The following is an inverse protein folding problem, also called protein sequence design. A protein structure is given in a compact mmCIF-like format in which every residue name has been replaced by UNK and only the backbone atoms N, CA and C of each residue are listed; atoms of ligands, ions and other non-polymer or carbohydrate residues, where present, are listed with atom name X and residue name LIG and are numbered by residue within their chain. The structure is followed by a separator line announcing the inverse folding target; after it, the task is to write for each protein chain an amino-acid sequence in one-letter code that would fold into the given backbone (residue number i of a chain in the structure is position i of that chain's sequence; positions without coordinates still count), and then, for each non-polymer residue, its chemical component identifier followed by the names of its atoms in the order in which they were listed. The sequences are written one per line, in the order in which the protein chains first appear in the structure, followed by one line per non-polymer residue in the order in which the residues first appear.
data_IF_199503912645
#
_entry.id   IF_199503912645
#
_cell.length_a   1.000
_cell.length_b   1.000
_cell.length_c   1.000
_cell.angle_alpha   90.00
_cell.angle_beta   90.00
_cell.angle_gamma   90.00
#
_symmetry.space_group_name_H-M   'P 1'
#
loop_
_entity.id
_entity.type
_entity.pdbx_description
1 polymer ?
#
# COMPACT_ATOMS: atom_id res chain seq x y z
N UNK A 1 -4.01 -41.31 -18.48
CA UNK A 1 -2.60 -42.06 -18.48
C UNK A 1 -1.16 -41.33 -19.31
N UNK A 2 -1.46 -41.60 -20.24
CA UNK A 2 -0.53 -40.99 -21.38
C UNK A 2 0.41 -39.68 -21.19
N UNK A 3 -0.71 -38.85 -21.16
CA UNK A 3 -0.96 -37.44 -20.74
C UNK A 3 -0.51 -37.14 -19.43
N UNK A 4 -0.71 -38.06 -18.46
CA UNK A 4 -0.52 -37.68 -17.45
C UNK A 4 1.53 -38.00 -16.82
N UNK A 5 1.93 -39.14 -17.81
CA UNK A 5 2.87 -39.39 -17.79
C UNK A 5 3.57 -37.90 -18.51
N UNK A 6 3.59 -37.92 -19.22
CA UNK A 6 3.72 -36.75 -20.17
C UNK A 6 4.46 -35.32 -19.43
N UNK A 7 3.07 -35.08 -18.23
CA UNK A 7 3.65 -33.76 -17.58
C UNK A 7 4.48 -34.22 -16.86
N UNK A 8 4.82 -35.31 -15.98
CA UNK A 8 5.86 -35.18 -15.29
C UNK A 8 7.20 -35.44 -15.99
N UNK A 9 6.95 -35.84 -16.98
CA UNK A 9 8.39 -36.16 -17.98
C UNK A 9 8.77 -34.67 -18.37
N UNK A 10 8.13 -34.20 -18.93
CA UNK A 10 8.05 -32.73 -19.31
C UNK A 10 8.81 -31.80 -17.92
N UNK A 11 7.97 -31.91 -16.21
CA UNK A 11 8.98 -31.26 -14.92
C UNK A 11 10.15 -31.73 -15.27
N UNK A 12 10.41 -32.76 -15.69
CA UNK A 12 11.92 -33.30 -15.14
C UNK A 12 13.19 -32.67 -16.58
N UNK A 13 12.24 -32.89 -17.66
CA UNK A 13 12.88 -31.70 -18.58
C UNK A 13 13.37 -30.24 -18.07
N UNK A 14 12.26 -29.58 -17.54
CA UNK A 14 12.39 -28.32 -17.46
C UNK A 14 13.25 -28.20 -15.67
N UNK A 15 13.44 -29.45 -15.20
CA UNK A 15 14.24 -29.11 -13.96
C UNK A 15 15.64 -29.09 -14.69
N UNK A 16 16.35 -30.09 -15.65
CA UNK A 16 17.36 -30.17 -16.22
C UNK A 16 17.55 -28.93 -17.25
N UNK A 17 16.67 -27.73 -17.53
CA UNK A 17 16.79 -27.10 -18.06
C UNK A 17 17.40 -25.98 -17.34
N UNK A 18 16.62 -25.87 -16.17
CA UNK A 18 16.57 -24.87 -14.60
C UNK A 18 17.98 -25.13 -14.14
N UNK A 19 18.82 -25.93 -14.54
CA UNK A 19 20.15 -26.58 -14.15
C UNK A 19 21.05 -26.24 -14.52
N UNK A 20 20.98 -26.18 -16.24
CA UNK A 20 21.78 -25.76 -16.92
C UNK A 20 21.99 -24.28 -16.60
N UNK A 21 20.82 -23.29 -16.51
CA UNK A 21 20.61 -21.86 -16.28
C UNK A 21 21.30 -21.69 -15.40
N UNK A 22 21.24 -22.28 -13.78
CA UNK A 22 21.65 -22.07 -12.74
C UNK A 22 22.93 -22.22 -12.69
N UNK A 23 23.60 -23.20 -13.53
CA UNK A 23 25.14 -23.55 -13.32
C UNK A 23 25.74 -21.71 -14.48
N UNK A 24 25.12 -21.48 -15.51
CA UNK A 24 25.62 -20.94 -16.53
C UNK A 24 25.31 -19.26 -15.21
N UNK A 25 24.01 -19.22 -14.77
CA UNK A 25 24.08 -17.99 -13.90
C UNK A 25 24.93 -17.76 -13.38
N UNK A 26 25.49 -18.66 -12.26
CA UNK A 26 26.06 -18.55 -11.13
C UNK A 26 27.78 -18.40 -11.33
N UNK A 27 28.42 -18.98 -12.68
CA UNK A 27 29.62 -19.05 -13.49
C UNK A 27 29.23 -17.64 -13.79
N UNK A 28 28.44 -17.14 -14.79
CA UNK A 28 28.82 -15.84 -15.59
C UNK A 28 28.80 -13.78 -14.47
N UNK A 29 28.28 -14.69 -13.19
CA UNK A 29 28.64 -13.56 -12.21
C UNK A 29 29.75 -14.19 -10.88
N UNK A 30 30.20 -15.31 -11.47
CA UNK A 30 31.23 -15.27 -9.92
C UNK A 30 32.13 -14.73 -10.50
N UNK A 31 33.27 -14.04 -9.89
CA UNK A 31 34.24 -13.55 -10.38
C UNK A 31 35.57 -14.49 -10.11
N UNK A 32 36.54 -14.78 -10.94
CA UNK A 32 37.61 -15.76 -11.79
C UNK A 32 38.36 -16.09 -10.83
N UNK A 33 38.66 -14.79 -9.28
CA UNK A 33 39.55 -14.78 -8.78
C UNK A 33 39.40 -15.53 -7.14
N UNK A 34 38.21 -15.35 -6.80
CA UNK A 34 37.58 -15.80 -5.70
C UNK A 34 36.85 -16.67 -5.61
N UNK A 35 36.87 -17.64 -6.39
CA UNK A 35 35.39 -19.14 -6.70
C UNK A 35 35.82 -20.50 -5.74
N UNK A 36 35.15 -20.25 -4.64
CA UNK A 36 35.55 -21.44 -4.24
C UNK A 36 34.33 -22.52 -4.61
N UNK A 37 34.88 -23.85 -4.51
CA UNK A 37 33.96 -25.02 -5.43
C UNK A 37 32.68 -25.31 -4.41
N UNK A 38 32.60 -25.20 -2.94
CA UNK A 38 31.46 -25.69 -1.86
C UNK A 38 30.83 -24.41 -2.01
N UNK A 39 31.06 -22.95 -1.75
CA UNK A 39 30.08 -22.16 -2.05
C UNK A 39 28.83 -21.92 -3.56
N UNK A 40 30.01 -22.03 -4.81
CA UNK A 40 29.29 -21.93 -6.13
C UNK A 40 28.07 -23.68 -6.05
N UNK A 41 28.58 -24.87 -5.72
CA UNK A 41 27.78 -25.80 -5.46
C UNK A 41 26.48 -25.56 -4.62
N UNK A 42 26.30 -24.75 -3.37
CA UNK A 42 25.81 -24.47 -2.59
C UNK A 42 24.48 -23.73 -3.16
N UNK A 43 25.32 -22.53 -3.96
CA UNK A 43 24.45 -22.19 -4.62
C UNK A 43 23.51 -22.05 -5.38
N UNK A 44 24.20 -22.96 -6.56
CA UNK A 44 23.82 -23.75 -7.72
C UNK A 44 22.57 -24.48 -7.55
N UNK A 45 22.94 -25.37 -6.19
CA UNK A 45 22.22 -26.48 -6.11
C UNK A 45 20.92 -25.85 -4.98
N UNK A 46 20.70 -24.62 -4.30
CA UNK A 46 19.51 -24.05 -3.67
C UNK A 46 19.18 -23.03 -5.08
N UNK A 47 19.67 -22.35 -5.94
CA UNK A 47 18.89 -21.78 -7.11
C UNK A 47 18.14 -22.39 -7.66
N UNK A 48 18.81 -23.47 -7.98
CA UNK A 48 17.74 -25.15 -9.01
C UNK A 48 16.44 -25.17 -8.36
N UNK A 49 16.39 -25.50 -7.10
CA UNK A 49 15.64 -26.04 -6.07
C UNK A 49 14.53 -24.95 -5.54
N UNK A 50 14.95 -23.58 -5.90
CA UNK A 50 13.94 -22.71 -5.48
C UNK A 50 13.29 -22.47 -7.10
N UNK A 51 14.16 -22.07 -8.29
CA UNK A 51 13.45 -22.18 -9.26
C UNK A 51 12.35 -23.38 -9.82
N UNK A 52 12.77 -24.62 -9.50
CA UNK A 52 11.67 -25.71 -10.15
C UNK A 52 10.46 -25.82 -9.35
N UNK A 53 10.74 -25.49 -7.85
CA UNK A 53 9.38 -24.92 -6.93
C UNK A 53 8.23 -24.29 -8.07
N UNK A 54 9.14 -23.40 -8.17
CA UNK A 54 8.08 -22.50 -9.12
C UNK A 54 7.31 -22.76 -10.67
N UNK A 55 8.68 -23.52 -11.35
CA UNK A 55 8.02 -24.80 -12.46
C UNK A 55 7.13 -26.10 -12.02
N UNK A 56 6.77 -26.09 -10.53
CA UNK A 56 5.63 -27.26 -10.54
C UNK A 56 4.58 -26.61 -10.71
N UNK A 57 4.42 -25.26 -10.21
CA UNK A 57 2.96 -24.58 -10.51
C UNK A 57 2.35 -24.62 -11.60
N UNK A 58 2.84 -24.82 -13.13
CA UNK A 58 1.97 -25.27 -13.95
C UNK A 58 1.87 -26.71 -14.10
N UNK A 59 2.61 -27.25 -13.87
CA UNK A 59 2.12 -28.71 -14.01
C UNK A 59 1.22 -29.23 -12.84
N UNK A 60 1.15 -28.84 -11.64
CA UNK A 60 -0.46 -28.94 -10.76
C UNK A 60 -1.51 -28.26 -11.55
N UNK A 61 -1.28 -27.26 -11.82
CA UNK A 61 -2.79 -26.59 -12.38
C UNK A 61 -2.78 -28.03 -13.94
N UNK A 62 -1.87 -28.00 -14.70
CA UNK A 62 -2.35 -29.10 -15.52
C UNK A 62 -2.81 -30.75 -15.27
N UNK A 63 -2.35 -31.35 -14.00
CA UNK A 63 -2.55 -32.00 -13.67
C UNK A 63 -3.55 -32.23 -13.33
N UNK A 64 -4.38 -31.29 -12.49
CA UNK A 64 -5.39 -30.69 -11.81
C UNK A 64 -6.90 -30.66 -12.71
N UNK A 65 -6.24 -29.96 -13.57
CA UNK A 65 -7.23 -29.38 -14.91
C UNK A 65 -7.71 -30.66 -15.64
N UNK A 66 -6.72 -31.64 -16.19
CA UNK A 66 -6.81 -32.36 -17.22
C UNK A 66 -7.92 -33.37 -16.34
N UNK A 67 -8.30 -33.32 -14.77
CA UNK A 67 -9.04 -34.87 -14.06
C UNK A 67 -10.94 -34.40 -14.80
N UNK A 68 -11.02 -33.02 -14.90
CA UNK A 68 -11.85 -32.13 -15.43
C UNK A 68 -12.65 -32.21 -17.10
N UNK A 69 -13.88 -32.34 -17.09
CA UNK A 69 -14.14 -32.20 -18.77
C UNK A 69 -14.70 -31.17 -18.52
N UNK A 70 -13.70 -30.28 -19.80
CA UNK A 70 -14.75 -28.95 -20.08
C UNK A 70 -15.84 -28.72 -20.38
N UNK A 71 -16.34 -29.75 -21.24
CA UNK A 71 -17.87 -29.84 -21.84
C UNK A 71 -19.15 -29.71 -20.35
N UNK A 72 -18.30 -30.53 -19.72
CA UNK A 72 -19.36 -31.17 -18.85
C UNK A 72 -19.97 -30.40 -17.10
N UNK A 73 -17.96 -30.38 -17.02
CA UNK A 73 -17.82 -29.47 -15.73
C UNK A 73 -17.28 -30.64 -14.55
N UNK A 74 -17.78 -31.93 -15.23
CA UNK A 74 -17.71 -33.16 -14.04
C UNK A 74 -16.07 -33.61 -13.98
N UNK A 75 -15.59 -34.60 -13.03
CA UNK A 75 -14.79 -35.41 -13.26
C UNK A 75 -15.28 -36.64 -14.61
N UNK A 76 -13.58 -36.72 -15.34
CA UNK A 76 -13.56 -37.89 -15.93
C UNK A 76 -14.02 -39.25 -15.01
N UNK A 77 -14.51 -39.80 -15.78
CA UNK A 77 -14.77 -41.69 -15.32
C UNK A 77 -13.24 -42.36 -14.95
N UNK A 78 -12.60 -42.39 -15.85
CA UNK A 78 -11.28 -42.62 -15.56
C UNK A 78 -10.28 -42.18 -14.16
N UNK A 79 -11.32 -40.62 -13.95
CA UNK A 79 -10.48 -40.13 -13.23
C UNK A 79 -10.46 -40.13 -11.45
N UNK A 80 -11.73 -40.70 -11.27
CA UNK A 80 -12.73 -40.85 -10.11
C UNK A 80 -11.70 -41.40 -9.19
N UNK A 81 -11.51 -42.68 -9.58
CA UNK A 81 -10.39 -43.71 -8.94
C UNK A 81 -9.02 -43.37 -8.64
N UNK A 82 -8.32 -42.33 -9.19
CA UNK A 82 -7.18 -41.81 -9.94
C UNK A 82 -6.96 -40.28 -9.09
N UNK A 83 -7.76 -39.70 -8.82
CA UNK A 83 -7.38 -38.35 -8.49
C UNK A 83 -6.94 -38.33 -7.11
N UNK A 84 -7.38 -38.92 -6.14
CA UNK A 84 -6.37 -39.21 -4.69
C UNK A 84 -4.92 -39.86 -4.90
N UNK A 85 -4.56 -40.51 -5.79
CA UNK A 85 -3.03 -40.83 -6.04
C UNK A 85 -2.21 -39.78 -6.87
N UNK A 86 -2.80 -39.36 -7.71
CA UNK A 86 -2.83 -38.00 -8.79
C UNK A 86 -2.43 -37.01 -7.54
N UNK A 87 -2.97 -36.56 -6.37
CA UNK A 87 -2.92 -35.66 -5.63
C UNK A 87 -2.05 -35.97 -4.48
N UNK A 88 -2.22 -37.19 -3.72
CA UNK A 88 -0.89 -37.75 -3.10
C UNK A 88 0.34 -37.46 -3.61
N UNK A 89 0.62 -37.91 -5.18
CA UNK A 89 2.11 -37.33 -5.99
C UNK A 89 2.58 -36.54 -5.58
N UNK A 90 1.48 -35.30 -6.01
CA UNK A 90 1.39 -33.84 -6.04
C UNK A 90 1.98 -33.61 -4.77
N UNK A 91 1.22 -33.86 -3.88
CA UNK A 91 1.48 -33.63 -2.39
C UNK A 91 3.19 -34.20 -1.78
N UNK A 92 2.97 -35.18 -2.11
CA UNK A 92 4.29 -35.59 -2.09
C UNK A 92 5.57 -34.87 -2.46
N UNK A 93 5.59 -34.50 -3.52
CA UNK A 93 6.26 -33.85 -4.49
C UNK A 93 6.73 -32.57 -3.57
N UNK A 94 5.85 -32.11 -3.22
CA UNK A 94 5.32 -30.37 -2.69
C UNK A 94 6.17 -30.50 -1.15
N UNK A 95 5.82 -31.52 -0.98
CA UNK A 95 6.25 -31.68 0.71
C UNK A 95 7.68 -32.00 0.63
N UNK A 96 8.82 -32.57 -0.69
CA UNK A 96 9.85 -33.33 -0.69
C UNK A 96 10.65 -31.74 -1.08
N UNK A 97 9.86 -31.08 -1.92
CA UNK A 97 10.37 -29.67 -2.29
C UNK A 97 10.93 -28.69 -1.84
N UNK A 98 9.51 -28.51 -0.72
CA UNK A 98 9.83 -27.76 0.27
C UNK A 98 10.64 -27.81 1.41
N UNK A 99 10.66 -29.33 2.05
CA UNK A 99 11.23 -30.10 2.85
C UNK A 99 12.96 -29.78 2.88
N UNK A 100 13.14 -30.04 1.49
CA UNK A 100 14.60 -29.92 0.69
C UNK A 100 15.07 -28.65 0.95
N UNK A 101 14.26 -27.58 0.63
CA UNK A 101 14.72 -26.02 0.64
C UNK A 101 14.60 -25.49 2.15
N UNK A 102 14.10 -26.15 3.25
CA UNK A 102 14.22 -26.17 4.66
C UNK A 102 15.38 -26.31 5.07
N UNK A 103 15.74 -27.81 4.31
CA UNK A 103 16.81 -28.08 4.81
C UNK A 103 18.61 -27.19 4.55
N UNK A 104 18.43 -27.07 3.14
CA UNK A 104 19.03 -25.90 2.67
C UNK A 104 19.39 -24.60 3.18
N UNK A 105 18.26 -23.63 3.49
CA UNK A 105 17.89 -22.77 4.60
C UNK A 105 18.37 -22.40 6.12
N UNK A 106 18.28 -24.00 6.45
CA UNK A 106 18.33 -23.84 8.36
C UNK A 106 19.62 -24.39 8.53
N UNK A 107 20.26 -25.00 7.58
CA UNK A 107 21.84 -26.21 7.89
C UNK A 107 22.60 -25.51 6.04
N UNK A 108 22.30 -26.09 5.48
CA UNK A 108 23.22 -25.52 3.99
C UNK A 108 23.99 -24.36 4.30
N UNK A 109 22.98 -23.28 4.09
CA UNK A 109 23.37 -22.18 3.83
C UNK A 109 24.15 -21.41 4.85
N UNK A 110 23.60 -21.55 6.58
CA UNK A 110 24.47 -21.23 7.49
C UNK A 110 25.60 -22.35 7.54
N UNK A 111 25.77 -22.98 7.27
CA UNK A 111 27.27 -24.02 7.58
C UNK A 111 28.27 -23.41 6.26
N UNK A 112 27.33 -23.29 4.94
CA UNK A 112 28.57 -22.55 4.49
C UNK A 112 29.38 -21.37 4.30
N UNK A 113 28.11 -20.22 4.49
CA UNK A 113 28.39 -18.80 4.95
C UNK A 113 29.13 -18.69 6.53
N UNK A 114 29.43 -19.51 7.10
CA UNK A 114 29.92 -19.73 8.65
C UNK A 114 31.47 -20.03 8.34
N UNK A 115 31.51 -21.61 7.74
CA UNK A 115 32.80 -22.26 7.04
C UNK A 115 33.70 -21.17 6.45
N UNK A 116 33.49 -20.19 5.06
CA UNK A 116 33.87 -19.33 4.52
C UNK A 116 34.00 -18.02 5.18
N UNK A 117 33.84 -17.72 6.36
CA UNK A 117 34.03 -16.63 6.92
C UNK A 117 35.14 -16.57 7.86
N UNK A 118 35.14 -18.35 8.82
CA UNK A 118 36.44 -18.35 8.98
C UNK A 118 37.75 -18.73 8.46
N UNK A 119 36.97 -19.00 6.60
CA UNK A 119 38.32 -19.31 5.78
C UNK A 119 39.11 -18.11 5.57
N UNK A 120 38.72 -17.13 5.29
CA UNK A 120 39.10 -15.70 5.09
C UNK A 120 40.41 -14.91 5.62
N UNK A 121 39.49 -15.35 7.07
CA UNK A 121 40.20 -14.72 8.41
C UNK A 121 41.67 -15.29 8.51
N UNK A 122 41.57 -16.87 8.23
CA UNK A 122 42.77 -17.39 8.37
C UNK A 122 43.93 -17.17 7.03
N UNK A 123 43.28 -16.65 5.82
CA UNK A 123 44.42 -16.63 4.81
C UNK A 123 44.78 -14.89 5.05
N UNK A 124 44.09 -14.27 5.74
CA UNK A 124 44.53 -13.07 6.22
C UNK A 124 45.95 -12.71 7.05
N UNK A 125 45.65 -13.98 7.75
CA UNK A 125 47.25 -14.00 8.47
C UNK A 125 48.50 -14.06 8.43
N UNK A 126 48.86 -14.87 7.06
CA UNK A 126 49.88 -15.19 6.81
C UNK A 126 50.62 -14.42 5.21
N UNK A 127 50.44 -13.10 4.84
CA UNK A 127 50.84 -12.34 4.12
C UNK A 127 51.95 -11.13 4.60
N UNK A 128 53.22 -11.02 4.13
CA UNK A 128 53.97 -9.95 4.54
C UNK A 128 53.11 -8.81 3.58
N UNK A 129 53.26 -7.76 4.56
CA UNK A 129 52.57 -6.48 4.43
C UNK A 129 52.86 -5.99 3.07
N UNK A 130 53.09 -6.48 1.67
CA UNK A 130 52.86 -6.00 0.24
C UNK A 130 51.46 -5.13 0.42
N UNK A 131 51.86 -3.56 -0.21
CA UNK A 131 51.41 -2.40 -0.15
C UNK A 131 49.50 -2.67 -0.83
N UNK A 132 48.89 -3.41 -0.31
CA UNK A 132 47.13 -2.99 -0.99
C UNK A 132 47.05 -1.48 -0.79
N UNK A 133 46.91 -0.83 -2.28
CA UNK A 133 46.27 0.42 -2.59
C UNK A 133 44.83 0.33 -1.22
N UNK A 134 44.56 0.90 -0.60
CA UNK A 134 43.87 1.40 0.70
C UNK A 134 42.23 0.98 -0.50
N UNK A 135 41.31 0.27 -1.03
CA UNK A 135 40.61 0.41 -2.04
C UNK A 135 39.77 0.53 -0.13
N UNK A 136 38.71 1.68 -0.31
CA UNK A 136 37.71 2.32 0.82
C UNK A 136 37.32 1.84 1.53
N UNK A 137 37.11 -0.09 1.31
CA UNK A 137 36.61 -1.32 1.65
C UNK A 137 37.24 -1.30 3.25
N UNK A 138 38.31 -1.85 3.64
CA UNK A 138 38.47 -1.81 4.74
C UNK A 138 38.14 -0.71 5.89
N UNK A 139 38.43 0.91 5.29
CA UNK A 139 38.00 1.73 6.24
C UNK A 139 36.62 1.60 6.39
N UNK A 140 35.73 1.58 5.29
CA UNK A 140 34.24 1.74 5.17
C UNK A 140 33.94 0.25 6.43
N UNK A 141 34.60 -1.04 6.45
CA UNK A 141 33.81 -2.25 6.85
C UNK A 141 34.38 -1.79 8.34
N UNK A 142 35.23 -1.15 8.83
CA UNK A 142 35.53 -0.76 10.34
C UNK A 142 35.04 0.59 10.16
N UNK A 143 34.51 1.27 9.33
CA UNK A 143 33.44 2.60 9.72
C UNK A 143 32.39 1.78 9.89
N UNK A 144 31.32 0.94 9.76
CA UNK A 144 30.24 0.23 9.53
C UNK A 144 30.31 -0.76 10.60
N UNK A 145 31.27 -1.67 10.98
CA UNK A 145 31.67 -2.64 12.18
C UNK A 145 31.97 -1.82 13.81
N UNK A 146 32.75 -0.49 13.48
CA UNK A 146 32.79 0.33 14.38
C UNK A 146 31.50 0.47 15.34
N UNK A 147 31.43 0.97 16.37
CA UNK A 147 30.70 1.24 17.20
C UNK A 147 29.97 3.01 16.63
N UNK A 148 30.75 3.50 15.77
CA UNK A 148 30.21 4.73 15.53
C UNK A 148 29.55 4.52 14.42
N UNK A 149 29.57 3.57 13.42
CA UNK A 149 28.91 3.31 12.16
C UNK A 149 27.44 3.05 12.11
N UNK A 150 27.59 1.77 13.34
CA UNK A 150 26.04 1.43 13.95
C UNK A 150 25.32 2.45 14.22
N UNK A 151 25.79 3.33 15.16
CA UNK A 151 25.34 4.43 15.85
C UNK A 151 24.78 5.51 14.37
N UNK A 152 25.81 5.70 13.49
CA UNK A 152 25.13 6.76 12.04
C UNK A 152 24.35 6.23 11.34
N UNK A 153 24.08 4.88 11.21
CA UNK A 153 23.04 4.37 10.35
C UNK A 153 21.95 4.10 11.62
N UNK A 154 21.86 3.95 12.61
CA UNK A 154 20.31 4.20 13.10
C UNK A 154 19.72 5.44 13.27
N UNK A 155 20.92 6.35 13.49
CA UNK A 155 21.06 7.97 13.47
C UNK A 155 19.79 8.15 11.99
N UNK A 156 20.67 7.85 10.72
CA UNK A 156 19.99 8.14 9.57
C UNK A 156 18.25 7.80 9.61
N UNK A 157 18.38 5.91 10.00
CA UNK A 157 17.54 5.36 9.63
C UNK A 157 16.41 6.09 10.49
N UNK A 158 16.67 6.60 11.70
CA UNK A 158 15.80 6.81 13.09
C UNK A 158 15.24 8.47 11.93
N UNK A 159 16.09 9.46 11.93
CA UNK A 159 15.75 10.18 10.91
C UNK A 159 14.59 10.06 9.79
N UNK A 160 15.51 9.25 8.84
CA UNK A 160 14.53 8.66 7.57
C UNK A 160 13.26 8.06 8.41
N UNK A 161 13.01 7.13 9.53
CA UNK A 161 11.55 7.23 10.09
C UNK A 161 10.97 8.34 10.89
N UNK A 162 11.51 9.19 11.31
CA UNK A 162 10.85 10.21 12.06
C UNK A 162 10.27 11.32 10.95
N UNK A 163 10.74 11.27 9.48
CA UNK A 163 10.18 11.86 8.30
C UNK A 163 9.16 10.93 7.86
N UNK A 164 9.20 9.78 7.73
CA UNK A 164 8.21 8.92 7.59
C UNK A 164 6.90 8.89 8.37
N UNK A 165 6.95 9.22 9.86
CA UNK A 165 6.06 9.44 10.79
C UNK A 165 5.02 10.77 10.57
N UNK A 166 5.91 11.97 10.54
CA UNK A 166 5.42 13.05 10.02
C UNK A 166 4.58 12.79 8.72
N UNK A 167 5.44 12.31 7.40
CA UNK A 167 4.49 12.11 6.27
C UNK A 167 3.23 11.16 6.60
N UNK A 168 3.27 10.31 7.11
CA UNK A 168 2.29 8.86 7.83
C UNK A 168 1.00 9.80 9.05
N UNK A 169 1.56 10.37 9.71
CA UNK A 169 0.74 11.47 10.45
C UNK A 169 -0.49 12.79 9.82
N UNK A 170 0.65 12.95 9.01
CA UNK A 170 -0.27 14.22 8.08
C UNK A 170 -0.96 13.83 7.15
N UNK A 171 -0.53 12.58 6.24
CA UNK A 171 -1.18 12.15 5.22
C UNK A 171 -2.31 10.86 5.53
N UNK A 172 -2.11 10.13 6.31
CA UNK A 172 -2.75 9.01 6.35
C UNK A 172 -4.02 9.17 7.89
N UNK A 173 -4.01 10.31 8.83
CA UNK A 173 -4.86 10.19 9.78
C UNK A 173 -6.42 10.84 8.56
N UNK A 174 -5.79 12.50 8.36
CA UNK A 174 -7.18 12.88 7.43
C UNK A 174 -7.96 11.97 6.22
N UNK A 175 -7.09 11.22 5.58
CA UNK A 175 -7.39 10.38 4.50
C UNK A 175 -8.61 9.16 5.49
N UNK A 176 -7.97 8.55 6.04
CA UNK A 176 -8.97 7.56 7.39
C UNK A 176 -10.06 8.11 7.61
N UNK A 177 -9.82 9.37 8.38
CA UNK A 177 -11.01 9.85 8.96
C UNK A 177 -12.15 10.15 8.25
N UNK A 178 -11.69 10.64 7.07
CA UNK A 178 -12.81 10.62 5.90
C UNK A 178 -13.66 9.84 5.01
N UNK A 179 -12.76 8.55 5.15
CA UNK A 179 -13.29 7.17 4.50
C UNK A 179 -14.44 6.99 5.12
N UNK A 180 -15.11 6.70 6.25
CA UNK A 180 -16.27 6.40 6.82
C UNK A 180 -17.57 7.36 6.44
N UNK A 181 -17.38 8.65 6.36
CA UNK A 181 -18.79 9.58 6.16
C UNK A 181 -18.61 9.70 4.17
N UNK A 182 -17.64 9.22 3.35
CA UNK A 182 -17.68 9.07 2.30
C UNK A 182 -18.52 7.67 1.82
N UNK A 183 -18.12 6.56 2.31
CA UNK A 183 -19.32 5.46 2.45
C UNK A 183 -20.33 5.67 2.62
N UNK A 184 -20.70 6.38 3.59
CA UNK A 184 -22.17 6.89 3.78
C UNK A 184 -23.05 7.24 3.44
N UNK A 185 -22.58 8.39 3.01
CA UNK A 185 -22.91 9.59 1.81
C UNK A 185 -23.28 8.74 0.20
N UNK A 186 -22.58 7.83 0.33
CA UNK A 186 -22.73 7.14 -1.41
C UNK A 186 -21.59 8.30 -2.54
N UNK A 187 -21.42 7.74 -3.40
CA UNK A 187 -20.01 7.94 -4.52
C UNK A 187 -21.01 9.09 -5.20
N UNK A 188 -22.50 9.07 -5.17
CA UNK A 188 -23.27 10.18 -5.76
C UNK A 188 -24.03 11.24 -5.66
N UNK A 189 -23.84 11.77 -4.16
CA UNK A 189 -24.54 13.04 -3.85
C UNK A 189 -23.17 13.95 -3.45
N UNK A 190 -22.33 13.90 -4.14
CA UNK A 190 -21.41 14.76 -4.38
C UNK A 190 -21.49 16.17 -5.02
N UNK A 191 -21.38 17.50 -3.89
CA UNK A 191 -21.98 18.92 -4.14
C UNK A 191 -22.44 19.41 -5.11
N UNK A 192 -23.16 20.14 -5.77
CA UNK A 192 -23.38 21.04 -7.33
C UNK A 192 -21.73 21.67 -6.90
N UNK A 193 -20.68 21.24 -7.95
CA UNK A 193 -19.85 21.31 -8.17
C UNK A 193 -19.28 22.92 -7.63
N UNK A 194 -18.70 23.57 -7.91
CA UNK A 194 -18.24 24.79 -8.23
C UNK A 194 -17.88 24.69 -9.86
N UNK A 195 -17.55 24.31 -10.55
CA UNK A 195 -18.00 23.95 -11.80
C UNK A 195 -19.37 23.63 -12.63
N UNK A 196 -19.98 22.91 -11.40
CA UNK A 196 -21.43 22.78 -11.55
C UNK A 196 -22.75 24.23 -11.49
N UNK A 197 -22.24 24.91 -10.46
CA UNK A 197 -22.77 25.96 -9.88
C UNK A 197 -22.34 27.16 -11.19
N UNK A 198 -21.27 27.22 -11.51
CA UNK A 198 -20.71 28.04 -12.78
C UNK A 198 -21.20 27.72 -13.58
N UNK A 199 -21.58 26.87 -14.20
CA UNK A 199 -22.31 26.33 -15.61
C UNK A 199 -23.72 26.50 -15.62
N UNK A 200 -24.40 26.19 -14.65
CA UNK A 200 -25.81 26.94 -14.51
C UNK A 200 -26.02 28.32 -14.24
N UNK A 201 -24.89 28.83 -14.23
CA UNK A 201 -24.78 30.13 -13.60
C UNK A 201 -24.16 31.24 -15.95
N UNK A 202 -23.68 30.47 -16.54
CA UNK A 202 -23.38 30.33 -17.54
C UNK A 202 -24.73 30.54 -18.58
N UNK A 203 -25.75 29.41 -18.09
CA UNK A 203 -26.67 28.78 -18.43
C UNK A 203 -28.40 30.05 -18.43
N UNK A 204 -27.64 30.41 -17.23
CA UNK A 204 -29.26 31.40 -16.51
C UNK A 204 -28.64 32.82 -17.21
N UNK A 205 -27.57 33.10 -17.84
CA UNK A 205 -27.07 34.48 -18.13
C UNK A 205 -27.51 34.51 -19.62
N UNK A 206 -27.62 33.21 -20.15
CA UNK A 206 -27.70 33.02 -21.89
C UNK A 206 -29.17 33.28 -21.61
N UNK A 207 -30.11 31.93 -21.14
CA UNK A 207 -31.13 32.29 -21.04
C UNK A 207 -31.91 34.03 -21.37
N UNK A 208 -30.97 34.69 -20.29
CA UNK A 208 -31.31 36.26 -19.45
C UNK A 208 -30.91 37.03 -21.17
N UNK A 209 -29.89 36.87 -21.83
CA UNK A 209 -29.34 37.34 -23.19
C UNK A 209 -30.03 37.23 -24.19
N UNK A 210 -30.96 36.09 -24.45
CA UNK A 210 -31.45 35.50 -25.52
C UNK A 210 -33.48 35.97 -25.34
N UNK A 211 -33.69 36.55 -24.29
CA UNK A 211 -34.72 37.10 -23.95
C UNK A 211 -34.65 38.87 -24.26
N UNK A 212 -33.55 39.31 -23.52
CA UNK A 212 -32.93 40.47 -24.14
C UNK A 212 -32.98 40.89 -25.39
N UNK A 213 -32.06 40.42 -26.51
CA UNK A 213 -32.12 40.63 -27.52
C UNK A 213 -33.18 40.38 -28.00
N UNK A 214 -34.34 39.74 -28.27
CA UNK A 214 -35.68 39.40 -28.64
C UNK A 214 -36.19 40.81 -28.62
N UNK A 215 -35.98 42.23 -27.88
CA UNK A 215 -36.48 43.39 -27.10
C UNK A 215 -35.52 44.10 -27.58
N UNK A 216 -33.70 44.02 -27.83
CA UNK A 216 -32.74 44.90 -28.29
C UNK A 216 -33.07 45.73 -29.48
N UNK A 217 -33.47 46.46 -29.76
CA UNK A 217 -33.47 47.25 -30.74
C UNK A 217 -35.39 47.20 -31.37
N UNK A 218 -36.16 46.85 -30.89
CA UNK A 218 -37.62 46.97 -31.14
C UNK A 218 -38.58 48.08 -30.38
N UNK A 219 -39.10 49.21 -30.67
CA UNK A 219 -40.02 49.66 -29.59
C UNK A 219 -41.50 48.83 -29.04
N UNK A 220 -41.30 47.67 -29.06
CA UNK A 220 -41.85 46.92 -28.41
C UNK A 220 -41.78 46.94 -26.58
N UNK A 221 -42.40 46.63 -25.93
CA UNK A 221 -42.50 46.84 -24.74
C UNK A 221 -42.55 45.48 -24.45
N UNK A 222 -41.87 44.97 -23.29
CA UNK A 222 -41.58 43.63 -23.24
C UNK A 222 -42.77 42.95 -22.02
N UNK A 223 -43.37 41.46 -22.63
CA UNK A 223 -44.38 40.72 -22.97
C UNK A 223 -44.09 40.26 -21.62
N UNK A 224 -45.47 40.23 -20.33
CA UNK A 224 -46.01 40.19 -18.97
C UNK A 224 -45.10 38.47 -18.72
N UNK A 225 -45.51 37.92 -20.05
CA UNK A 225 -44.36 36.64 -19.34
C UNK A 225 -43.45 36.32 -19.70
N UNK A 226 -42.47 37.19 -20.39
CA UNK A 226 -40.99 37.36 -20.57
C UNK A 226 -40.63 38.37 -19.40
N UNK A 227 -41.23 39.29 -19.11
CA UNK A 227 -40.80 40.39 -17.65
C UNK A 227 -40.88 39.24 -16.45
N UNK A 228 -41.60 38.41 -16.54
CA UNK A 228 -42.00 37.27 -14.97
C UNK A 228 -41.00 36.14 -15.14
N UNK A 229 -40.53 35.72 -16.26
CA UNK A 229 -39.68 34.96 -16.78
C UNK A 229 -38.12 35.52 -16.26
N UNK A 230 -38.03 37.04 -17.23
CA UNK A 230 -36.65 37.75 -16.59
C UNK A 230 -36.44 38.15 -15.29
N UNK A 231 -37.61 37.91 -14.25
CA UNK A 231 -37.05 38.09 -13.07
C UNK A 231 -36.80 37.10 -12.12
N UNK A 232 -37.24 36.32 -12.80
CA UNK A 232 -37.44 34.86 -12.21
C UNK A 232 -35.49 34.64 -12.64
N UNK A 233 -35.26 34.30 -13.52
CA UNK A 233 -33.96 34.46 -13.88
C UNK A 233 -32.95 34.75 -13.01
N UNK A 234 -32.88 36.74 -13.29
CA UNK A 234 -32.50 37.28 -12.60
C UNK A 234 -32.67 36.97 -11.24
N UNK A 235 -33.54 36.39 -10.42
CA UNK A 235 -33.78 35.83 -9.11
C UNK A 235 -32.46 35.09 -8.98
N UNK A 236 -32.21 34.10 -9.58
CA UNK A 236 -31.56 32.71 -9.48
C UNK A 236 -30.25 32.84 -9.56
N UNK A 237 -29.81 33.70 -10.90
CA UNK A 237 -28.71 34.05 -10.92
C UNK A 237 -27.94 34.78 -9.54
N UNK A 238 -28.67 35.83 -8.83
CA UNK A 238 -28.28 36.64 -7.03
C UNK A 238 -28.36 35.46 -6.55
N UNK A 239 -29.68 34.17 -6.52
CA UNK A 239 -28.84 33.38 -5.74
C UNK A 239 -27.53 32.29 -5.56
N UNK A 240 -27.30 31.99 -7.22
CA UNK A 240 -26.40 31.61 -7.40
C UNK A 240 -24.88 31.85 -6.94
N UNK A 241 -25.12 33.61 -7.77
CA UNK A 241 -23.70 34.17 -7.24
C UNK A 241 -23.88 34.41 -5.54
N UNK A 242 -24.51 34.27 -5.09
CA UNK A 242 -24.00 34.70 -3.40
C UNK A 242 -23.88 32.70 -2.89
N UNK A 243 -24.03 31.74 -3.50
CA UNK A 243 -23.73 30.34 -3.05
C UNK A 243 -22.14 30.65 -3.51
N UNK A 244 -21.69 31.03 -4.49
CA UNK A 244 -20.34 31.05 -5.29
C UNK A 244 -19.44 31.85 -4.57
N UNK A 245 -20.35 32.83 -4.17
CA UNK A 245 -19.10 33.51 -3.22
C UNK A 245 -18.86 33.00 -1.72
N UNK A 246 -19.78 32.46 -1.38
CA UNK A 246 -19.67 31.89 0.20
C UNK A 246 -19.14 30.32 0.25
N UNK A 247 -19.23 29.61 -1.17
CA UNK A 247 -17.90 28.66 -2.03
C UNK A 247 -16.60 29.28 -1.52
N UNK A 248 -16.08 30.02 -2.39
CA UNK A 248 -15.34 30.73 -2.59
C UNK A 248 -14.69 31.42 -0.95
N UNK A 249 -15.58 32.26 -0.23
CA UNK A 249 -15.01 32.40 0.93
C UNK A 249 -14.70 31.14 1.68
N UNK A 250 -15.26 30.05 1.60
CA UNK A 250 -14.77 28.81 2.32
C UNK A 250 -13.65 28.31 1.94
N UNK A 251 -12.95 28.36 0.75
CA UNK A 251 -12.36 27.73 0.19
C UNK A 251 -10.83 28.71 0.28
N UNK A 252 -10.83 29.90 0.56
CA UNK A 252 -9.65 31.02 0.61
C UNK A 252 -9.48 30.90 2.36
N UNK A 253 -9.66 29.85 3.17
CA UNK A 253 -8.92 29.52 4.42
C UNK A 253 -8.21 28.94 4.31
N UNK A 254 -6.60 29.30 5.01
CA UNK A 254 -5.78 28.92 5.20
C UNK A 254 -5.97 27.27 5.65
N UNK A 255 -6.92 26.85 6.35
CA UNK A 255 -6.44 25.60 6.92
C UNK A 255 -7.47 24.63 6.04
N UNK A 256 -8.10 25.66 5.50
CA UNK A 256 -8.67 24.43 4.01
C UNK A 256 -7.89 24.72 2.94
N UNK A 257 -7.22 25.06 2.69
CA UNK A 257 -5.31 25.50 1.70
C UNK A 257 -4.62 23.86 1.99
N UNK A 258 -4.35 24.35 3.68
CA UNK A 258 -3.23 22.87 4.17
C UNK A 258 -4.48 21.56 4.21
N UNK A 259 -5.62 21.92 3.86
CA UNK A 259 -6.45 20.51 4.32
C UNK A 259 -6.86 20.22 2.64
N UNK A 260 -6.78 20.60 1.80
CA UNK A 260 -6.90 20.15 0.48
C UNK A 260 -6.16 19.80 -0.16
N UNK A 261 -4.35 20.05 0.20
CA UNK A 261 -3.08 19.93 -0.07
C UNK A 261 -3.11 18.34 0.28
N UNK A 262 -3.51 17.75 1.26
CA UNK A 262 -3.54 16.79 1.83
C UNK A 262 -4.65 15.56 1.23
N UNK A 263 -4.97 16.37 0.25
CA UNK A 263 -6.36 15.37 -0.30
C UNK A 263 -6.10 15.18 -2.12
N UNK A 264 -4.78 14.01 -2.40
CA UNK A 264 -5.09 13.29 -3.40
C UNK A 264 -5.50 12.23 -4.10
N UNK A 265 -5.86 11.46 -3.03
CA UNK A 265 -6.59 10.20 -3.32
C UNK A 265 -8.02 10.96 -4.07
N UNK A 266 -7.75 10.58 -5.26
CA UNK A 266 -9.12 10.13 -5.98
C UNK A 266 -8.16 8.85 -6.68
N UNK A 267 -7.26 8.13 -7.09
CA UNK A 267 -7.05 6.99 -7.06
C UNK A 267 -7.28 5.99 -7.05
N UNK A 268 -8.38 5.63 -7.33
CA UNK A 268 -8.91 4.16 -7.17
C UNK A 268 -8.51 3.15 -8.10
N UNK A 269 -7.37 1.95 -7.73
CA UNK A 269 -7.35 1.02 -6.59
C UNK A 269 -6.38 1.37 -5.24
N UNK A 270 -5.65 2.68 -5.48
CA UNK A 270 -4.23 2.25 -4.26
C UNK A 270 -4.87 2.47 -3.05
N UNK A 271 -5.63 2.88 -2.97
CA UNK A 271 -6.32 3.04 -1.62
C UNK A 271 -6.14 1.69 -0.67
N UNK A 272 -6.69 0.10 -1.32
CA UNK A 272 -6.76 -0.70 -0.74
C UNK A 272 -5.04 -1.56 -0.76
N UNK A 273 -4.18 -1.31 -1.40
CA UNK A 273 -2.89 -1.60 -1.12
C UNK A 273 -2.35 -1.19 -0.03
N UNK A 274 -2.75 0.41 -0.06
CA UNK A 274 -2.27 1.05 1.75
C UNK A 274 -2.95 0.96 2.52
N UNK A 275 -4.40 0.53 2.69
CA UNK A 275 -5.24 -0.24 3.89
C UNK A 275 -4.60 -1.27 4.10
N UNK A 276 -4.22 -2.61 3.07
CA UNK A 276 -3.56 -3.71 3.36
C UNK A 276 -2.48 -3.79 4.27
N UNK A 277 -1.41 -2.70 3.58
CA UNK A 277 0.16 -2.14 4.23
C UNK A 277 0.15 -2.01 5.87
N UNK A 278 -0.93 -0.60 5.97
CA UNK A 278 -1.15 0.13 7.36
C UNK A 278 -1.95 -1.37 7.95
N UNK A 279 -2.92 -2.36 7.44
CA UNK A 279 -3.07 -3.05 8.71
C UNK A 279 -2.14 -4.41 9.14
N UNK A 280 -0.96 -4.34 8.22
CA UNK A 280 0.26 -5.68 8.04
C UNK A 280 0.89 -4.78 8.96
N UNK A 281 1.50 -3.30 8.77
CA UNK A 281 2.34 -2.44 10.15
C UNK A 281 1.68 -2.45 11.47
N UNK A 282 0.54 -2.31 11.85
CA UNK A 282 -0.07 -2.15 13.25
C UNK A 282 0.16 -3.76 13.40
N UNK A 283 -0.43 -4.18 12.48
CA UNK A 283 -0.28 -5.93 13.28
C UNK A 283 1.25 -6.30 13.89
N UNK A 284 2.59 -5.77 12.87
CA UNK A 284 3.61 -6.06 13.20
C UNK A 284 4.30 -5.12 14.45
N UNK A 285 3.63 -4.23 14.49
CA UNK A 285 4.15 -3.23 15.91
C UNK A 285 3.73 -3.82 16.93
N UNK A 286 2.46 -4.02 16.68
CA UNK A 286 1.44 -5.44 17.63
C UNK A 286 2.24 -6.40 17.89
N UNK A 287 2.46 -7.18 17.33
CA UNK A 287 2.95 -8.41 17.67
C UNK A 287 4.80 -7.84 18.34
N UNK A 288 5.57 -7.11 18.06
CA UNK A 288 6.59 -6.58 18.45
C UNK A 288 6.48 -5.77 19.75
N UNK A 289 5.54 -4.91 20.12
CA UNK A 289 5.18 -4.57 21.57
C UNK A 289 4.75 -5.46 22.48
N UNK A 290 3.91 -6.61 22.26
CA UNK A 290 3.58 -7.85 22.65
C UNK A 290 4.97 -8.55 23.22
N UNK A 291 5.88 -8.57 22.49
CA UNK A 291 6.93 -9.31 22.55
C UNK A 291 8.19 -8.45 23.47
N UNK A 292 8.42 -7.17 23.50
CA UNK A 292 8.48 -6.77 24.14
C UNK A 292 8.14 -6.23 25.80
N UNK A 293 6.83 -6.39 25.95
CA UNK A 293 6.05 -5.79 27.36
C UNK A 293 6.00 -7.33 28.22
N UNK A 294 6.36 -8.00 27.47
CA UNK A 294 5.37 -9.76 27.83
C UNK A 294 3.64 -9.43 28.32
N UNK A 295 3.26 -10.64 28.55
CA UNK A 295 1.87 -10.78 28.39
C UNK A 295 1.40 -10.43 29.94
N UNK A 296 1.35 -9.14 30.52
CA UNK A 296 0.78 -8.93 31.86
C UNK A 296 -0.48 -8.86 32.27
N UNK A 297 -1.25 -9.23 33.18
CA UNK A 297 -2.44 -9.23 33.86
C UNK A 297 -2.82 -8.85 35.22
N UNK A 298 -3.33 -7.51 35.36
CA UNK A 298 -3.45 -6.88 36.41
C UNK A 298 -2.28 -7.14 37.07
N UNK A 299 -1.09 -6.14 36.59
CA UNK A 299 0.18 -5.68 36.98
C UNK A 299 1.24 -6.94 37.44
N UNK A 300 0.11 -7.82 37.31
CA UNK A 300 1.36 -9.28 37.57
C UNK A 300 1.73 -9.98 36.03
N UNK A 301 3.29 -10.20 35.53
CA UNK A 301 4.10 -10.45 34.56
C UNK A 301 3.10 -11.95 34.39
N UNK A 302 2.47 -12.68 33.71
CA UNK A 302 1.69 -14.14 33.91
C UNK A 302 2.82 -14.95 32.92
N UNK A 303 3.31 -14.27 31.81
CA UNK A 303 3.63 -14.84 30.83
C UNK A 303 5.38 -14.50 30.37
N UNK A 304 6.65 -14.47 30.37
CA UNK A 304 7.97 -14.06 29.57
C UNK A 304 7.77 -15.13 28.51
N UNK A 305 7.23 -14.61 27.54
CA UNK A 305 8.17 -15.13 26.22
C UNK A 305 9.12 -15.34 26.34
N UNK A 306 10.12 -15.91 26.23
CA UNK A 306 11.49 -16.11 25.53
C UNK A 306 11.50 -16.59 24.28
N UNK A 307 11.42 -15.79 23.76
CA UNK A 307 11.67 -16.38 22.27
C UNK A 307 13.54 -16.20 22.14
N UNK A 308 14.09 -16.91 22.29
CA UNK A 308 15.64 -17.37 22.10
C UNK A 308 16.22 -17.33 20.51
N UNK A 309 16.73 -16.46 20.39
CA UNK A 309 16.69 -15.74 18.75
C UNK A 309 15.84 -14.88 18.26
N UNK A 310 16.47 -13.36 18.67
CA UNK A 310 16.03 -12.31 17.96
C UNK A 310 16.28 -12.13 16.26
N UNK A 311 15.52 -12.17 15.77
CA UNK A 311 15.64 -12.07 14.02
C UNK A 311 16.81 -10.85 13.96
N UNK A 312 17.78 -10.96 13.11
CA UNK A 312 18.52 -10.14 12.76
C UNK A 312 18.00 -8.58 12.34
N UNK A 313 16.23 -8.33 11.79
CA UNK A 313 16.01 -7.45 12.15
C UNK A 313 15.41 -6.61 12.68
N UNK A 314 14.87 -7.43 14.34
CA UNK A 314 14.58 -7.19 15.34
C UNK A 314 15.64 -6.68 16.17
N UNK A 315 16.63 -7.36 16.27
CA UNK A 315 17.93 -6.85 17.03
C UNK A 315 18.27 -5.62 16.40
N UNK A 316 18.78 -5.42 14.77
CA UNK A 316 18.41 -4.17 14.94
C UNK A 316 17.87 -2.89 15.47
N UNK A 317 16.79 -3.16 15.09
CA UNK A 317 15.16 -2.19 15.68
C UNK A 317 15.27 -1.80 17.11
N UNK A 318 15.88 -3.33 17.68
CA UNK A 318 16.16 -2.83 19.64
C UNK A 318 17.22 -2.50 19.52
N UNK A 319 18.48 -2.33 18.69
CA UNK A 319 19.40 -1.22 18.90
C UNK A 319 18.99 -0.21 18.64
N UNK A 320 18.71 0.50 17.63
CA UNK A 320 18.20 1.64 17.38
C UNK A 320 17.36 2.26 18.33
N UNK A 321 16.50 1.02 18.77
CA UNK A 321 15.54 2.19 19.86
C UNK A 321 16.12 2.58 21.35
N UNK A 322 17.11 1.22 21.30
CA UNK A 322 18.11 1.22 22.88
C UNK A 322 19.18 2.45 22.93
N UNK A 323 19.69 2.53 22.01
CA UNK A 323 20.73 3.30 21.39
C UNK A 323 20.63 4.71 21.42
N UNK A 324 18.93 5.00 21.11
CA UNK A 324 18.69 6.49 20.64
C UNK A 324 17.29 6.89 20.96
N UNK A 325 16.97 6.70 22.99
CA UNK A 325 16.16 6.76 23.20
C UNK A 325 15.23 8.00 23.07
N UNK A 326 16.23 9.12 22.40
CA UNK A 326 15.53 10.17 21.82
C UNK A 326 13.70 10.22 20.68
N UNK A 327 14.92 9.07 20.09
CA UNK A 327 13.59 8.98 18.88
C UNK A 327 12.98 7.91 19.14
N UNK A 328 13.24 7.62 20.26
CA UNK A 328 12.25 5.90 20.89
C UNK A 328 10.68 6.88 21.30
N UNK A 329 11.47 7.74 22.33
CA UNK A 329 9.88 8.74 22.74
C UNK A 329 9.72 9.63 21.71
N UNK A 330 10.57 10.39 20.91
CA UNK A 330 9.50 10.43 19.19
C UNK A 330 8.76 9.89 18.87
N UNK A 331 9.13 8.64 18.75
CA UNK A 331 7.88 7.58 17.94
C UNK A 331 6.66 7.41 18.75
N UNK A 332 7.05 7.04 20.28
CA UNK A 332 5.65 6.69 21.20
C UNK A 332 4.57 7.91 21.04
N UNK A 333 5.19 9.50 21.23
CA UNK A 333 4.56 10.43 21.11
C UNK A 333 3.46 10.63 19.89
N UNK A 334 4.27 10.07 18.74
CA UNK A 334 3.83 10.12 17.26
C UNK A 334 2.55 9.71 17.19
N UNK A 335 2.68 8.41 17.57
CA UNK A 335 1.35 7.12 17.50
C UNK A 335 0.01 8.17 18.61
N UNK A 336 0.35 8.81 19.15
CA UNK A 336 -0.61 9.62 20.22
C UNK A 336 -1.19 10.57 19.24
N UNK A 337 -0.06 11.65 18.54
CA UNK A 337 -0.07 12.48 17.89
C UNK A 337 -1.35 12.00 16.82
N UNK A 338 -1.20 10.88 16.02
CA UNK A 338 -1.82 10.33 14.33
C UNK A 338 -2.81 9.84 15.67
N UNK A 339 -2.82 9.45 16.34
CA UNK A 339 -4.92 9.28 17.06
C UNK A 339 -5.56 10.78 17.55
N UNK A 340 -4.77 11.15 18.29
CA UNK A 340 -5.38 12.80 18.09
C UNK A 340 -6.00 13.21 16.86
N UNK A 341 -4.53 13.07 15.67
CA UNK A 341 -5.58 13.87 14.86
C UNK A 341 -6.27 13.10 14.05
N UNK A 342 -6.60 11.32 13.76
CA UNK A 342 -7.51 11.20 13.42
C UNK A 342 -9.04 11.15 14.19
N UNK A 343 -8.81 11.66 15.45
CA UNK A 343 -10.23 11.56 16.38
C UNK A 343 -10.56 13.02 15.84
N UNK A 344 -9.30 14.33 15.82
CA UNK A 344 -10.17 15.69 15.20
C UNK A 344 -10.52 15.49 13.97
N UNK A 345 -9.92 15.00 13.18
CA UNK A 345 -10.62 15.09 11.94
C UNK A 345 -11.80 14.14 11.64
N UNK A 346 -11.95 13.15 12.45
CA UNK A 346 -12.91 12.49 12.58
C UNK A 346 -14.12 13.45 12.86
N UNK A 347 -14.12 14.15 14.50
CA UNK A 347 -14.94 15.29 15.14
C UNK A 347 -15.05 16.09 14.07
N UNK A 348 -14.16 16.87 13.31
CA UNK A 348 -14.40 18.07 12.56
C UNK A 348 -14.87 17.72 11.17
N UNK A 349 -15.19 16.35 10.82
CA UNK A 349 -15.88 15.75 9.71
C UNK A 349 -17.15 15.57 9.98
N UNK A 350 -17.34 14.96 11.44
CA UNK A 350 -19.01 14.72 11.87
C UNK A 350 -19.42 15.98 12.21
N UNK A 351 -18.88 17.40 13.00
CA UNK A 351 -19.52 18.10 13.82
C UNK A 351 -19.59 19.80 12.92
N UNK A 352 -18.65 19.84 11.32
CA UNK A 352 -18.97 20.37 10.21
C UNK A 352 -20.09 19.62 9.26
N UNK A 353 -21.60 19.97 9.46
CA UNK A 353 -22.07 19.73 8.41
C UNK A 353 -21.44 20.33 7.12
N UNK A 354 -21.56 18.75 6.24
CA UNK A 354 -21.01 19.51 5.03
C UNK A 354 -22.06 20.10 4.29
N UNK A 355 -22.73 21.76 4.38
CA UNK A 355 -23.40 22.41 4.06
C UNK A 355 -23.57 22.16 2.25
N UNK A 356 -24.74 21.13 2.28
CA UNK A 356 -24.94 20.69 1.24
C UNK A 356 -26.11 20.56 1.67
N UNK A 357 -26.92 22.27 0.81
CA UNK A 357 -28.23 22.50 0.50
C UNK A 357 -28.11 21.61 -0.24
N UNK A 358 -29.01 21.11 -0.22
CA UNK A 358 -29.83 19.69 -1.36
C UNK A 358 -30.80 20.45 -2.21
N UNK A 359 -30.37 20.37 -3.61
CA UNK A 359 -31.38 20.89 -4.43
C UNK A 359 -33.40 20.84 -4.11
N UNK A 360 -33.61 19.96 -3.20
CA UNK A 360 -35.07 20.29 -2.64
C UNK A 360 -34.88 21.49 -1.88
N UNK A 361 -34.13 21.92 -0.80
CA UNK A 361 -33.91 22.99 0.04
C UNK A 361 -34.13 24.20 -1.32
N UNK A 362 -33.65 23.96 -2.63
CA UNK A 362 -33.14 25.32 -3.56
C UNK A 362 -34.74 25.45 -4.33
N UNK A 363 -35.50 24.45 -4.18
CA UNK A 363 -36.94 24.35 -4.82
C UNK A 363 -38.19 25.04 -4.01
N UNK A 364 -37.68 24.33 -2.65
CA UNK A 364 -38.81 24.69 -1.30
C UNK A 364 -38.35 26.42 -1.34
N UNK A 365 -37.19 27.08 -1.37
CA UNK A 365 -36.93 28.50 -1.24
C UNK A 365 -37.45 28.95 -2.44
N UNK A 366 -37.56 28.39 -3.86
CA UNK A 366 -38.04 28.96 -4.65
C UNK A 366 -39.54 29.39 -5.14
N UNK A 367 -40.09 28.12 -4.66
CA UNK A 367 -41.63 28.06 -4.23
C UNK A 367 -42.10 29.04 -3.01
N UNK A 368 -41.62 29.25 -2.07
CA UNK A 368 -41.99 30.23 -1.52
C UNK A 368 -42.11 31.59 -1.86
N UNK A 369 -40.42 31.60 -2.44
CA UNK A 369 -40.67 33.21 -2.39
C UNK A 369 -41.81 33.62 -4.30
N UNK A 370 -41.90 32.36 -4.89
CA UNK A 370 -43.15 32.48 -5.57
C UNK A 370 -44.22 32.49 -5.23
N UNK A 371 -44.87 31.77 -4.11
CA UNK A 371 -45.72 32.01 -3.28
C UNK A 371 -45.88 33.23 -2.55
N UNK A 372 -44.72 34.48 -2.05
CA UNK A 372 -45.02 35.78 -1.73
C UNK A 372 -45.10 36.97 -2.93
N UNK A 373 -44.58 36.31 -4.17
CA UNK A 373 -44.54 37.19 -5.76
C UNK A 373 -45.88 37.50 -6.34
N UNK A 374 -46.92 36.39 -5.58
CA UNK A 374 -48.13 35.88 -6.29
C UNK A 374 -49.04 35.21 -4.95
N UNK A 375 -49.68 36.19 -4.15
CA UNK A 375 -50.63 36.33 -3.24
C UNK A 375 -51.88 35.32 -3.33
N UNK A 376 -52.50 35.51 -5.24
CA UNK A 376 -53.49 35.15 -6.01
C UNK A 376 -53.65 34.37 -6.56
N UNK A 377 -53.56 32.88 -6.38
CA UNK A 377 -53.33 31.34 -6.88
C UNK A 377 -54.17 31.08 -6.31
#
# INVERSE_FOLDING_TARGET
MAALAGAWIAFIIIIGILLVFSILFTKYYQDRRDSEPLATFVTICSLTLCLSAIALFPVDIFLVSSTVNLNTGLKHDWAKDQVQNILNQINAVYYGMYGLIAIFCSFVIPFAYFYFEEYEEGESNQQPKDKKIPVDLDFFKKFLTGSLGENSISFIIAILMVIGMIIFIVYTAPGLSLLPIRMIKGAGQSGPSDSEIESHLRLNREKQRVINSKYQGSNQTMNRKDTEQLEHLITEEKILMRRLRAYEASKTGILNKILMIFRPFEYFPLDYIFMVLLILYFFISTIVGVVFIGIRFLWITLYKVHICTPTAISTFIQRITVNTPFFGVVFYYSQWAFLIVLALGFVYSTIRPQSYISLDDFDDELEESERLLNPSS
#
